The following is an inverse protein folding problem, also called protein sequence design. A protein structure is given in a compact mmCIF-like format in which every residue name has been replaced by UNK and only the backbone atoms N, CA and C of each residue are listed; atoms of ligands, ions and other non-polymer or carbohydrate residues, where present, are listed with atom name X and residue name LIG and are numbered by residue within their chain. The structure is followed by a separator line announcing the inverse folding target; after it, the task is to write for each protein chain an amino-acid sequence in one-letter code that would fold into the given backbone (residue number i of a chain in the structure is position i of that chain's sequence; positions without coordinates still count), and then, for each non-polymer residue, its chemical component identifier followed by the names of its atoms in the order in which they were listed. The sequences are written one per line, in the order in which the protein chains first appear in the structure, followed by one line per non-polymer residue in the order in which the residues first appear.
data_IF_648743811371
#
_entry.id   IF_648743811371
#
_cell.length_a   1.000
_cell.length_b   1.000
_cell.length_c   1.000
_cell.angle_alpha   90.00
_cell.angle_beta   90.00
_cell.angle_gamma   90.00
#
_symmetry.space_group_name_H-M   'P 1'
#
loop_
_entity.id
_entity.type
_entity.pdbx_description
1 polymer ?
#
# COMPACT_ATOMS: atom_id res chain seq x y z
N UNK A 1 -39.78 19.26 11.22
CA UNK A 1 -39.34 17.78 10.64
C UNK A 1 -38.12 18.17 9.70
N UNK A 2 -38.02 19.41 9.23
CA UNK A 2 -36.81 19.46 8.24
C UNK A 2 -35.39 19.41 9.26
N UNK A 3 -34.84 19.96 10.71
CA UNK A 3 -34.45 19.47 11.38
C UNK A 3 -33.82 18.42 11.87
N UNK A 4 -34.83 17.30 11.91
CA UNK A 4 -35.03 16.19 12.12
C UNK A 4 -34.29 15.49 11.23
N UNK A 5 -34.35 15.46 10.17
CA UNK A 5 -33.73 15.05 8.72
C UNK A 5 -32.43 14.74 8.95
N UNK A 6 -32.16 16.25 9.36
CA UNK A 6 -30.30 16.69 8.86
C UNK A 6 -29.68 15.95 9.51
N UNK A 7 -30.24 16.38 10.55
CA UNK A 7 -29.66 15.39 11.85
C UNK A 7 -29.38 13.88 11.81
N UNK A 8 -30.36 12.98 11.14
CA UNK A 8 -29.94 11.70 11.00
C UNK A 8 -29.02 11.60 9.71
N UNK A 9 -29.59 12.54 8.90
CA UNK A 9 -28.52 12.36 7.51
C UNK A 9 -27.34 12.67 7.98
N UNK A 10 -26.71 13.23 9.06
CA UNK A 10 -25.32 14.01 9.57
C UNK A 10 -24.67 12.61 10.77
N UNK A 11 -25.56 11.82 11.23
CA UNK A 11 -25.50 10.84 12.04
C UNK A 11 -24.83 9.74 11.08
N UNK A 12 -25.47 9.06 10.35
CA UNK A 12 -25.90 8.10 9.25
C UNK A 12 -24.15 7.99 8.97
N UNK A 13 -23.51 8.33 8.29
CA UNK A 13 -22.30 8.71 7.75
C UNK A 13 -21.06 8.24 8.40
N UNK A 14 -21.53 8.91 10.12
CA UNK A 14 -20.51 8.73 11.16
C UNK A 14 -20.93 7.38 11.55
N UNK A 15 -22.19 6.97 11.65
CA UNK A 15 -21.82 5.88 12.79
C UNK A 15 -21.21 4.40 11.37
N UNK A 16 -21.69 4.80 9.83
CA UNK A 16 -21.42 3.69 8.99
C UNK A 16 -19.71 3.68 8.84
N UNK A 17 -18.62 4.79 9.28
CA UNK A 17 -17.81 5.20 9.19
C UNK A 17 -16.97 4.28 10.36
N UNK A 18 -17.66 4.37 11.61
CA UNK A 18 -17.12 3.75 12.80
C UNK A 18 -17.37 2.43 12.69
N UNK A 19 -18.41 1.74 11.93
CA UNK A 19 -18.80 0.27 11.48
C UNK A 19 -17.36 -0.55 10.94
N UNK A 20 -17.24 -0.07 9.91
CA UNK A 20 -16.53 0.03 8.24
C UNK A 20 -14.96 -0.52 9.69
N UNK A 21 -14.11 0.76 10.27
CA UNK A 21 -13.13 0.92 10.87
C UNK A 21 -13.25 -0.53 12.10
N UNK A 22 -14.13 -0.51 12.98
CA UNK A 22 -14.50 -1.84 13.56
C UNK A 22 -14.68 -3.13 12.64
N UNK A 23 -14.81 -3.27 11.85
CA UNK A 23 -14.90 -4.34 10.83
C UNK A 23 -13.58 -4.66 10.48
N UNK A 24 -12.95 -3.55 9.96
CA UNK A 24 -11.09 -3.66 9.54
C UNK A 24 -10.51 -4.34 11.15
N UNK A 25 -10.48 -3.65 11.81
CA UNK A 25 -9.30 -3.94 13.17
C UNK A 25 -10.24 -5.97 13.64
N UNK A 26 -11.45 -5.77 12.75
CA UNK A 26 -12.29 -7.44 13.24
C UNK A 26 -11.36 -8.25 12.30
N UNK A 27 -10.96 -8.29 11.32
CA UNK A 27 -10.40 -9.08 10.22
C UNK A 27 -9.19 -9.09 10.72
N UNK A 28 -8.08 -8.20 11.13
CA UNK A 28 -6.83 -7.81 11.46
C UNK A 28 -6.43 -9.02 13.04
N UNK A 29 -7.59 -8.88 13.87
CA UNK A 29 -7.37 -9.38 15.13
C UNK A 29 -7.87 -10.68 14.88
N UNK A 30 -8.72 -11.05 14.04
CA UNK A 30 -8.92 -12.63 13.91
C UNK A 30 -8.19 -13.50 13.18
N UNK A 31 -7.21 -13.03 12.64
CA UNK A 31 -6.25 -13.76 11.50
C UNK A 31 -4.65 -14.05 12.56
N UNK A 32 -4.69 -15.46 12.34
CA UNK A 32 -3.50 -15.61 12.75
C UNK A 32 -2.15 -15.58 12.83
N UNK A 33 -1.89 -15.26 11.88
CA UNK A 33 -0.38 -14.68 11.24
C UNK A 33 -0.34 -12.71 11.33
N UNK A 34 -1.18 -12.04 11.80
CA UNK A 34 -1.31 -10.95 12.11
C UNK A 34 -0.92 -10.90 13.23
N UNK A 35 0.15 -9.72 13.25
CA UNK A 35 0.60 -9.07 15.13
C UNK A 35 0.52 -7.34 14.75
N UNK A 36 -0.14 -7.07 15.62
CA UNK A 36 -0.53 -5.51 15.63
C UNK A 36 -0.12 -4.48 16.97
N UNK A 37 0.69 -4.10 17.09
CA UNK A 37 1.21 -2.85 18.02
C UNK A 37 -0.62 -2.32 18.26
N UNK A 38 -0.75 -2.11 19.72
CA UNK A 38 -2.22 -1.46 20.10
C UNK A 38 -2.63 -0.24 20.11
N UNK A 39 -1.41 0.53 18.84
CA UNK A 39 -1.73 2.43 18.60
C UNK A 39 -2.25 2.76 17.34
N UNK A 40 -1.95 1.20 16.18
CA UNK A 40 -2.50 1.03 15.09
C UNK A 40 -4.03 2.31 14.78
N UNK A 41 -3.93 3.20 13.90
CA UNK A 41 -5.13 3.86 13.40
C UNK A 41 -5.39 3.70 12.01
N UNK A 42 -6.61 3.02 11.69
CA UNK A 42 -7.01 2.97 11.00
C UNK A 42 -8.21 3.96 9.99
N UNK A 43 -7.94 4.70 8.95
CA UNK A 43 -8.90 4.96 8.30
C UNK A 43 -10.28 4.44 7.74
N UNK A 44 -11.34 5.07 7.16
CA UNK A 44 -12.38 4.86 6.88
C UNK A 44 -12.45 4.36 5.60
N UNK A 45 -13.11 3.25 5.31
CA UNK A 45 -13.28 2.23 4.57
C UNK A 45 -11.80 1.58 4.09
N UNK A 46 -10.89 1.31 4.52
CA UNK A 46 -9.61 0.69 4.61
C UNK A 46 -10.03 -0.59 4.28
N UNK A 47 -9.92 -1.35 3.56
CA UNK A 47 -10.12 -3.12 3.16
C UNK A 47 -8.72 -4.03 3.59
N UNK A 48 -9.29 -4.77 4.09
CA UNK A 48 -8.24 -6.21 3.82
C UNK A 48 -8.45 -7.89 3.31
N UNK A 49 -7.76 -8.23 2.56
CA UNK A 49 -7.71 -9.03 1.76
C UNK A 49 -6.11 -10.52 2.24
N UNK A 50 -6.57 -10.95 3.79
CA UNK A 50 -5.44 -11.95 3.92
C UNK A 50 -5.61 -13.39 3.82
N UNK A 51 -5.11 -14.11 3.05
CA UNK A 51 -5.31 -15.57 3.17
C UNK A 51 -5.09 -16.45 4.45
N UNK A 52 -5.34 -17.42 4.66
CA UNK A 52 -4.91 -18.30 5.45
C UNK A 52 -3.77 -17.56 6.36
N UNK A 53 -2.45 -18.14 6.00
CA UNK A 53 -1.07 -18.17 6.03
C UNK A 53 -0.30 -17.07 5.86
N UNK A 54 -0.78 -15.66 5.25
CA UNK A 54 -0.20 -14.31 5.20
C UNK A 54 0.12 -13.65 6.52
N UNK A 55 1.35 -12.86 6.41
CA UNK A 55 1.87 -12.75 7.81
C UNK A 55 2.10 -11.29 7.54
N UNK A 56 1.45 -10.47 8.63
CA UNK A 56 1.31 -9.47 9.04
C UNK A 56 2.09 -8.58 10.15
N UNK A 57 3.00 -7.90 10.43
CA UNK A 57 3.34 -7.41 11.11
C UNK A 57 3.64 -5.75 11.23
N UNK A 58 2.57 -5.29 12.36
CA UNK A 58 2.39 -4.00 12.17
C UNK A 58 3.27 -3.03 13.85
N UNK A 59 4.08 -2.00 13.64
CA UNK A 59 4.97 -1.66 14.20
C UNK A 59 4.19 -0.62 15.14
N UNK A 60 5.06 0.03 16.04
CA UNK A 60 4.41 1.16 17.26
C UNK A 60 3.82 2.72 16.10
N UNK A 61 2.89 3.14 16.12
CA UNK A 61 2.69 4.99 15.89
C UNK A 61 2.53 4.43 14.38
N UNK A 62 1.93 3.65 13.98
CA UNK A 62 1.43 3.23 12.48
C UNK A 62 0.23 3.67 12.25
N UNK A 63 0.00 4.78 11.19
CA UNK A 63 -1.21 5.55 10.99
C UNK A 63 -1.67 5.55 9.65
N UNK A 64 -3.17 4.96 9.36
CA UNK A 64 -3.60 5.10 7.92
C UNK A 64 -4.68 5.77 7.60
N UNK A 65 -4.77 6.61 6.41
CA UNK A 65 -5.34 7.26 6.16
C UNK A 65 -6.92 6.58 5.54
N UNK A 66 -7.61 7.45 5.09
CA UNK A 66 -9.12 6.68 4.48
C UNK A 66 -8.82 5.90 3.53
N UNK A 67 -9.24 4.53 2.83
CA UNK A 67 -9.77 3.97 1.89
C UNK A 67 -8.44 3.26 0.88
N UNK A 68 -7.86 3.02 1.91
CA UNK A 68 -6.16 1.80 1.44
C UNK A 68 -6.83 0.92 1.23
N UNK A 69 -6.20 -0.07 0.53
CA UNK A 69 -6.17 -1.29 0.13
C UNK A 69 -4.85 -2.60 0.24
N UNK A 70 -5.21 -3.37 1.46
CA UNK A 70 -4.43 -4.35 1.50
C UNK A 70 -4.86 -5.98 1.38
N UNK A 71 -3.89 -6.15 0.41
CA UNK A 71 -3.96 -8.18 0.14
C UNK A 71 -2.36 -8.64 0.46
N UNK A 72 -2.65 -8.86 1.29
CA UNK A 72 -1.45 -10.62 1.49
C UNK A 72 -2.16 -11.44 1.25
N UNK A 73 -2.00 -12.12 -0.01
CA UNK A 73 -2.42 -13.84 -0.88
C UNK A 73 -0.84 -14.86 -0.50
N UNK A 74 -1.43 -16.01 -1.03
CA UNK A 74 -0.28 -16.90 -1.23
C UNK A 74 0.54 -16.39 -0.51
N UNK A 75 0.41 -16.63 1.28
CA UNK A 75 1.24 -16.51 2.07
C UNK A 75 2.39 -15.33 2.36
N UNK A 76 2.14 -14.63 1.46
CA UNK A 76 3.11 -13.45 1.44
C UNK A 76 2.98 -12.95 2.91
N UNK A 77 3.94 -11.57 3.09
CA UNK A 77 4.50 -11.40 4.06
C UNK A 77 4.70 -9.90 4.34
N UNK A 78 4.10 -9.03 4.39
CA UNK A 78 3.79 -7.58 4.76
C UNK A 78 4.35 -7.07 6.22
N UNK A 79 5.44 -5.85 6.13
CA UNK A 79 5.40 -5.72 7.61
C UNK A 79 5.97 -3.85 7.78
N UNK A 80 5.04 -3.14 8.63
CA UNK A 80 5.70 -2.11 9.06
C UNK A 80 6.38 -1.61 10.06
N UNK A 81 7.06 -0.70 10.06
CA UNK A 81 7.79 -1.00 11.21
C UNK A 81 7.30 0.29 12.16
N UNK A 82 7.89 1.35 12.54
CA UNK A 82 7.03 2.38 13.89
C UNK A 82 7.46 3.46 12.46
N UNK A 83 6.33 4.29 13.49
CA UNK A 83 6.15 5.81 12.87
C UNK A 83 5.90 5.61 11.50
N UNK A 84 5.30 4.83 10.77
CA UNK A 84 4.47 4.76 9.64
C UNK A 84 3.63 5.70 8.66
N UNK A 85 3.37 6.31 8.46
CA UNK A 85 2.32 7.03 7.81
C UNK A 85 1.85 6.76 6.94
N UNK A 86 0.56 6.34 6.74
CA UNK A 86 -0.28 6.19 4.96
C UNK A 86 -1.05 6.84 4.75
N UNK A 87 -1.27 7.54 3.58
CA UNK A 87 -2.10 8.98 3.14
C UNK A 87 -3.44 8.05 2.66
N UNK A 88 -4.02 8.29 2.12
CA UNK A 88 -5.07 7.91 1.35
C UNK A 88 -4.74 7.00 0.19
N UNK A 89 -5.53 6.39 -0.59
CA UNK A 89 -5.92 5.70 -2.07
C UNK A 89 -4.50 4.98 -1.95
N UNK A 90 -3.76 4.36 -0.75
CA UNK A 90 -3.01 3.45 -1.18
C UNK A 90 -3.12 1.97 -1.55
N UNK A 91 -2.67 1.32 -2.59
CA UNK A 91 -2.57 -0.31 -2.80
C UNK A 91 -2.02 -0.89 -2.37
N UNK A 92 -1.11 -1.86 -1.52
CA UNK A 92 -0.73 -2.63 -1.45
C UNK A 92 -0.79 -4.12 -2.04
N UNK A 93 -0.24 -5.01 -2.62
CA UNK A 93 -0.55 -6.22 -3.41
C UNK A 93 0.84 -6.90 -2.81
N UNK A 94 0.67 -7.86 -2.19
CA UNK A 94 2.15 -8.82 -1.49
C UNK A 94 1.74 -10.25 -1.30
N UNK A 95 1.99 -10.55 -2.53
CA UNK A 95 1.99 -12.29 -2.24
C UNK A 95 3.77 -12.86 -2.20
N UNK A 96 4.72 -12.10 -2.22
CA UNK A 96 6.01 -12.55 -1.45
C UNK A 96 6.38 -11.76 -0.44
N UNK A 97 6.80 -10.90 -0.14
CA UNK A 97 7.55 -10.00 1.04
C UNK A 97 7.17 -8.40 0.51
N UNK A 98 6.90 -7.74 1.30
CA UNK A 98 6.82 -6.07 1.78
C UNK A 98 6.99 -5.73 2.31
N UNK A 99 8.26 -4.24 3.06
CA UNK A 99 8.76 -3.87 4.43
C UNK A 99 8.75 -2.88 4.09
N UNK A 100 7.97 -1.98 4.77
CA UNK A 100 8.42 -0.86 5.16
C UNK A 100 8.91 0.08 6.66
N UNK A 101 10.28 0.35 6.10
CA UNK A 101 11.36 0.59 7.47
C UNK A 101 10.51 1.68 8.40
N UNK A 102 10.99 1.91 9.80
CA UNK A 102 11.17 3.10 10.55
C UNK A 102 10.99 4.44 9.87
N UNK A 103 9.98 5.37 9.94
CA UNK A 103 9.80 6.89 10.26
C UNK A 103 9.61 7.09 8.90
N UNK A 104 8.82 6.03 7.88
CA UNK A 104 8.83 5.72 6.47
C UNK A 104 7.40 6.67 6.32
N UNK A 105 7.22 7.93 5.17
CA UNK A 105 5.61 8.22 5.10
C UNK A 105 5.37 8.16 3.43
N UNK A 106 4.40 7.65 2.97
CA UNK A 106 3.37 7.33 1.58
C UNK A 106 2.56 8.22 0.92
N UNK A 107 2.28 9.35 0.74
CA UNK A 107 1.62 10.20 -0.18
C UNK A 107 0.40 9.42 -0.95
N UNK A 108 -0.64 10.25 -0.97
CA UNK A 108 -1.83 9.81 -1.63
C UNK A 108 -2.05 8.71 -2.77
N UNK A 109 -2.58 7.64 -3.04
CA UNK A 109 -2.48 6.80 -4.37
C UNK A 109 -1.39 6.12 -4.91
N UNK A 110 -0.34 6.23 -3.99
CA UNK A 110 1.37 5.25 -3.89
C UNK A 110 0.31 3.40 -4.27
N UNK A 111 1.19 2.59 -4.79
CA UNK A 111 0.77 1.48 -4.99
C UNK A 111 2.31 0.43 -4.90
N UNK A 112 2.29 -0.76 -4.54
CA UNK A 112 3.10 -1.72 -4.18
C UNK A 112 2.82 -2.74 -4.84
N UNK A 113 3.48 -3.44 -5.73
CA UNK A 113 3.27 -4.81 -6.49
C UNK A 113 4.55 -5.55 -6.20
N UNK A 114 4.38 -6.37 -5.44
CA UNK A 114 5.76 -7.37 -5.57
C UNK A 114 5.81 -8.79 -6.43
N UNK A 115 4.71 -8.52 -7.38
CA UNK A 115 4.68 -9.80 -8.37
C UNK A 115 4.04 -9.53 -9.77
N UNK A 116 4.37 -10.10 -10.64
CA UNK A 116 4.08 -10.24 -11.71
C UNK A 116 2.93 -11.50 -12.35
N UNK A 117 2.15 -11.02 -13.29
CA UNK A 117 1.41 -12.35 -13.74
C UNK A 117 2.65 -13.05 -14.49
N UNK A 118 2.83 -14.68 -14.62
CA UNK A 118 3.56 -15.67 -15.07
C UNK A 118 3.30 -15.70 -16.37
N UNK A 119 4.27 -15.66 -17.81
CA UNK A 119 3.81 -15.91 -18.71
C UNK A 119 5.39 -16.66 -19.80
N UNK A 120 4.98 -17.32 -20.38
CA UNK A 120 5.60 -18.20 -21.42
C UNK A 120 5.91 -17.36 -22.80
N UNK A 121 7.14 -17.29 -23.75
CA UNK A 121 6.82 -16.69 -24.42
C UNK A 121 7.32 -17.80 -25.68
N UNK A 122 7.56 -18.81 -24.87
CA UNK A 122 8.41 -20.31 -26.22
C UNK A 122 7.38 -21.64 -25.45
N UNK A 123 7.47 -22.42 -26.32
CA UNK A 123 7.27 -22.58 -27.71
C UNK A 123 6.21 -21.32 -28.20
N UNK A 124 5.21 -21.39 -27.69
CA UNK A 124 4.26 -20.00 -27.57
C UNK A 124 3.71 -18.87 -26.61
N UNK A 125 3.42 -18.13 -26.65
CA UNK A 125 2.83 -17.30 -25.35
C UNK A 125 1.77 -17.67 -24.71
N UNK A 126 1.83 -17.46 -23.05
CA UNK A 126 0.97 -18.33 -22.52
C UNK A 126 0.72 -17.32 -21.30
N UNK A 127 -0.29 -16.46 -20.97
CA UNK A 127 -0.41 -15.92 -19.47
C UNK A 127 -1.31 -16.66 -18.96
N UNK A 128 -0.36 -16.24 -17.69
CA UNK A 128 -0.90 -17.39 -16.47
C UNK A 128 -1.97 -16.43 -15.29
N UNK A 129 -3.54 -16.66 -15.42
CA UNK A 129 -3.75 -16.00 -14.31
C UNK A 129 -3.80 -16.51 -12.68
N UNK A 130 -3.27 -17.70 -12.44
CA UNK A 130 -3.01 -17.35 -11.42
C UNK A 130 -1.13 -18.27 -10.50
N UNK A 131 -0.54 -17.69 -11.74
CA UNK A 131 0.92 -18.18 -11.78
C UNK A 131 1.48 -16.76 -11.98
N UNK A 132 2.68 -16.45 -10.55
CA UNK A 132 3.25 -15.11 -10.42
C UNK A 132 4.71 -15.54 -10.21
N UNK A 133 5.35 -14.55 -11.17
CA UNK A 133 7.09 -14.15 -10.81
C UNK A 133 7.26 -13.07 -9.40
N UNK A 134 7.29 -13.78 -8.37
CA UNK A 134 7.61 -12.99 -7.31
C UNK A 134 8.87 -12.19 -7.00
N UNK A 135 8.79 -11.08 -6.45
CA UNK A 135 10.22 -10.77 -5.64
C UNK A 135 10.27 -9.60 -4.64
N UNK A 136 10.43 -9.55 -3.47
CA UNK A 136 10.77 -8.58 -2.38
C UNK A 136 10.64 -7.47 -2.91
N UNK A 137 9.62 -6.41 -2.12
CA UNK A 137 9.82 -4.72 -2.06
C UNK A 137 10.32 -4.53 -0.77
N UNK A 138 11.37 -3.96 -0.43
CA UNK A 138 12.35 -3.37 0.51
C UNK A 138 12.13 -1.92 0.51
N UNK A 139 11.44 -1.11 1.51
CA UNK A 139 11.41 0.55 1.90
C UNK A 139 12.36 0.82 3.15
N UNK A 140 13.88 1.12 2.53
CA UNK A 140 14.68 1.21 4.12
C UNK A 140 13.66 2.46 5.17
N UNK A 141 14.39 2.84 6.06
CA UNK A 141 14.01 3.96 7.24
C UNK A 141 13.90 5.19 6.53
N UNK A 142 13.22 6.11 7.31
CA UNK A 142 13.33 7.98 6.62
C UNK A 142 13.01 7.76 5.39
N UNK A 143 12.36 6.98 4.85
CA UNK A 143 11.84 6.73 2.80
C UNK A 143 10.07 8.03 3.24
N UNK A 144 10.48 8.95 2.17
CA UNK A 144 9.44 9.41 1.77
C UNK A 144 9.35 9.23 0.44
N UNK A 145 7.61 9.21 0.04
CA UNK A 145 7.00 8.83 -1.12
C UNK A 145 6.16 9.45 -0.97
N UNK A 146 6.07 10.35 -2.36
CA UNK A 146 5.29 11.68 -2.74
C UNK A 146 3.96 10.94 -3.99
N UNK A 147 3.12 11.56 -3.71
CA UNK A 147 2.01 10.53 -4.40
C UNK A 147 1.76 10.40 -5.64
N UNK A 148 1.20 9.74 -5.79
CA UNK A 148 1.41 8.63 -7.10
C UNK A 148 2.43 8.05 -7.73
N UNK A 149 3.40 7.41 -6.70
CA UNK A 149 4.07 6.54 -6.99
C UNK A 149 3.93 4.70 -7.16
N UNK A 150 4.83 4.08 -8.09
CA UNK A 150 4.39 2.92 -8.49
C UNK A 150 5.71 2.06 -8.00
N UNK A 151 5.90 1.12 -6.92
CA UNK A 151 6.97 0.58 -6.47
C UNK A 151 6.69 -1.13 -6.97
N UNK A 152 7.76 -1.83 -8.22
CA UNK A 152 7.56 -2.55 -8.62
C UNK A 152 8.75 -3.99 -7.86
N UNK A 153 8.28 -5.08 -7.83
CA UNK A 153 8.79 -6.05 -7.70
C UNK A 153 10.38 -6.12 -7.42
N UNK A 154 11.01 -6.53 -6.70
CA UNK A 154 12.50 -6.65 -6.32
C UNK A 154 13.11 -5.23 -6.29
N UNK A 155 12.59 -4.46 -5.93
CA UNK A 155 13.40 -2.94 -5.62
C UNK A 155 13.43 -2.82 -4.08
N UNK A 156 14.25 -2.48 -3.95
CA UNK A 156 14.74 -2.54 -2.68
C UNK A 156 14.81 -0.52 -2.90
N UNK A 157 14.75 0.55 -1.71
CA UNK A 157 14.25 1.70 -1.50
C UNK A 157 15.49 1.78 -0.23
N UNK A 158 16.56 2.43 -0.56
CA UNK A 158 17.60 2.54 0.82
C UNK A 158 17.38 3.74 1.55
N UNK A 159 17.77 3.73 2.60
CA UNK A 159 17.74 4.78 4.14
C UNK A 159 17.43 6.11 3.57
N UNK A 160 17.08 7.49 4.13
CA UNK A 160 16.71 8.47 4.00
C UNK A 160 16.17 8.58 1.90
N UNK A 161 15.93 8.41 1.82
CA UNK A 161 15.44 8.90 0.29
C UNK A 161 14.71 8.98 0.32
N UNK A 162 14.30 10.02 -0.92
CA UNK A 162 13.17 10.87 -0.61
C UNK A 162 12.44 10.39 -2.29
N UNK A 163 11.48 9.67 -3.25
CA UNK A 163 10.77 9.63 -4.00
C UNK A 163 9.59 10.33 -4.28
N UNK A 164 9.91 11.63 -5.90
CA UNK A 164 9.06 12.42 -6.12
C UNK A 164 7.69 11.78 -6.62
N UNK A 165 7.03 12.72 -6.68
CA UNK A 165 5.53 12.36 -7.26
C UNK A 165 5.32 11.74 -8.38
N UNK A 166 4.36 10.85 -9.24
CA UNK A 166 3.75 10.28 -10.26
C UNK A 166 5.29 9.53 -10.94
N UNK A 167 6.04 8.84 -9.94
CA UNK A 167 7.39 8.14 -9.88
C UNK A 167 6.98 6.70 -10.83
N UNK A 168 7.70 6.14 -11.33
CA UNK A 168 7.75 4.76 -11.67
C UNK A 168 9.25 3.87 -11.27
N UNK A 169 8.52 3.06 -9.80
CA UNK A 169 10.08 2.87 -9.23
C UNK A 169 10.92 0.96 -9.91
N UNK A 170 11.17 1.14 -10.90
CA UNK A 170 11.43 -0.62 -11.38
C UNK A 170 12.59 -0.62 -11.12
N UNK A 171 13.52 -0.07 -10.30
CA UNK A 171 14.79 -0.18 -10.39
C UNK A 171 15.40 0.21 -8.55
N UNK A 172 16.75 -0.72 -7.89
CA UNK A 172 16.58 -0.33 -6.59
C UNK A 172 17.04 1.04 -6.39
N UNK A 173 16.86 1.94 -5.80
CA UNK A 173 17.36 3.45 -5.03
C UNK A 173 18.08 3.18 -3.84
N UNK A 174 19.84 3.56 -4.15
CA UNK A 174 20.43 3.95 -2.93
C UNK A 174 20.05 4.65 -1.93
N UNK A 175 20.81 4.60 -0.79
CA UNK A 175 20.42 5.02 0.46
C UNK A 175 20.95 6.62 -0.12
N UNK A 176 20.14 7.01 0.83
CA UNK A 176 20.89 8.77 1.10
C UNK A 176 20.07 9.61 -1.14
N UNK A 177 19.06 9.45 -1.56
CA UNK A 177 19.14 9.77 -2.96
C UNK A 177 17.69 10.57 -3.08
N UNK A 178 17.67 11.00 -3.93
CA UNK A 178 16.11 12.15 -4.43
C UNK A 178 16.51 11.09 -6.04
N UNK A 179 15.34 11.04 -5.66
CA UNK A 179 14.36 10.46 -7.23
C UNK A 179 12.91 11.56 -7.69
N UNK A 180 13.36 11.86 -8.63
CA UNK A 180 12.03 12.78 -9.23
C UNK A 180 11.48 12.19 -10.98
N UNK A 181 10.92 12.63 -10.89
CA UNK A 181 10.30 12.44 -12.43
C UNK A 181 10.51 13.59 -13.27
N UNK A 182 11.16 13.51 -14.48
CA UNK A 182 11.00 14.71 -15.70
C UNK A 182 10.11 14.52 -16.50
N UNK A 183 9.09 15.14 -16.53
CA UNK A 183 8.09 14.86 -17.38
C UNK A 183 8.07 15.85 -18.27
N UNK A 184 8.21 15.93 -19.60
CA UNK A 184 8.47 16.60 -20.72
C UNK A 184 7.03 16.69 -21.15
N UNK A 185 6.45 18.20 -21.55
CA UNK A 185 4.73 18.03 -22.02
C UNK A 185 5.18 17.58 -24.30
N UNK A 186 4.94 16.75 -24.42
CA UNK A 186 4.90 17.09 -26.13
C UNK A 186 4.07 17.56 -26.57
N UNK A 187 4.40 18.69 -27.33
CA UNK A 187 3.20 18.87 -28.01
C UNK A 187 3.63 18.86 -29.51
N UNK A 188 2.46 18.03 -30.26
CA UNK A 188 2.28 17.78 -31.33
C UNK A 188 1.15 19.06 -32.23
N UNK A 189 1.77 19.64 -33.00
CA UNK A 189 0.27 19.99 -33.43
C UNK A 189 -0.28 19.39 -34.44
N UNK A 190 -1.79 19.43 -34.52
CA UNK A 190 -2.83 18.92 -35.60
C UNK A 190 -2.56 18.86 -36.76
N UNK A 191 -2.03 19.91 -37.48
CA UNK A 191 -1.92 20.70 -38.28
C UNK A 191 -0.70 21.19 -38.83
#
# INVERSE_FOLDING_TARGET
MINLIYKVLNIIPKTIAKIEKLYSYSILNSHSGVKLHSDLKIGKATTFELDDNAKFEIGKNVIWRDHNAIRIRKGGTLVFGNNVDLSHYISINCLDKIVFGDDTCIAEGCKFYDHDHAFDTKPEYIWHKDKFNTAPIVIGKNVKIYSNVTVLKGVTIGDNCIIGANCVISRSVPANSIIFGKHELMRLPLI
#
